data_IF_844195381270
#
_entry.id   IF_844195381270
#
_cell.length_a   1.000
_cell.length_b   1.000
_cell.length_c   1.000
_cell.angle_alpha   90.00
_cell.angle_beta   90.00
_cell.angle_gamma   90.00
#
_symmetry.space_group_name_H-M   'P 1'
#
loop_
_entity.id
_entity.type
_entity.pdbx_description
1 polymer ?
#
# COMPACT_ATOMS: atom_id res chain seq x y z
N UNK A 1 -33.43 -30.93 2.09
CA UNK A 1 -33.85 -29.40 1.83
C UNK A 1 -32.80 -28.45 1.28
N UNK A 2 -33.06 -28.16 0.15
CA UNK A 2 -32.45 -27.08 -0.61
C UNK A 2 -31.93 -25.84 -0.06
N UNK A 3 -30.50 -25.45 -0.16
CA UNK A 3 -30.56 -24.59 0.01
C UNK A 3 -28.94 -23.86 -0.78
N UNK A 4 -29.25 -22.96 -2.12
CA UNK A 4 -28.38 -22.76 -3.21
C UNK A 4 -27.52 -21.56 -2.68
N UNK A 5 -25.78 -21.68 -2.85
CA UNK A 5 -25.32 -20.80 -2.59
C UNK A 5 -24.85 -20.14 -4.32
N UNK A 6 -25.44 -18.77 -4.34
CA UNK A 6 -24.50 -18.14 -5.39
C UNK A 6 -23.58 -17.19 -5.07
N UNK A 7 -22.67 -16.66 -5.62
CA UNK A 7 -21.53 -15.91 -5.55
C UNK A 7 -20.37 -16.20 -5.46
N UNK A 8 -20.11 -16.29 -6.76
CA UNK A 8 -18.20 -16.96 -6.81
C UNK A 8 -17.45 -15.84 -7.34
N UNK A 9 -16.20 -15.91 -6.64
CA UNK A 9 -15.08 -15.37 -7.07
C UNK A 9 -14.18 -16.85 -6.92
N UNK A 10 -13.88 -17.42 -7.61
CA UNK A 10 -13.28 -18.43 -7.83
C UNK A 10 -11.29 -18.22 -7.70
N UNK A 11 -10.52 -18.95 -6.20
CA UNK A 11 -9.77 -18.46 -6.46
C UNK A 11 -8.75 -19.73 -6.80
N UNK A 12 -8.24 -19.94 -8.11
CA UNK A 12 -8.47 -21.27 -8.77
C UNK A 12 -7.24 -21.28 -8.96
N UNK A 13 -6.13 -21.88 -7.77
CA UNK A 13 -5.39 -21.98 -7.35
C UNK A 13 -4.47 -23.48 -7.77
N UNK A 14 -4.31 -23.73 -8.89
CA UNK A 14 -3.59 -24.74 -9.74
C UNK A 14 -2.10 -25.18 -8.91
N UNK A 15 -2.27 -26.28 -7.84
CA UNK A 15 -0.80 -26.76 -8.11
C UNK A 15 -0.57 -28.11 -8.32
N UNK A 16 0.24 -28.16 -8.77
CA UNK A 16 0.92 -29.23 -9.86
C UNK A 16 1.50 -30.19 -8.45
N UNK A 17 0.68 -31.19 -7.91
CA UNK A 17 1.51 -32.32 -7.33
C UNK A 17 0.81 -32.98 -6.19
N UNK A 18 -0.49 -34.14 -6.28
CA UNK A 18 -0.88 -34.48 -6.01
C UNK A 18 -0.52 -35.26 -4.84
N UNK A 19 -0.97 -35.16 -3.45
CA UNK A 19 -1.85 -35.48 -2.41
C UNK A 19 -2.26 -34.76 -1.28
N UNK A 20 -3.01 -35.66 -0.80
CA UNK A 20 -3.97 -35.16 0.35
C UNK A 20 -3.28 -35.24 1.57
N UNK A 21 -3.26 -33.66 2.23
CA UNK A 21 -3.31 -33.60 3.81
C UNK A 21 -4.51 -32.47 4.43
N UNK A 22 -5.52 -33.37 4.94
CA UNK A 22 -6.58 -32.62 5.46
C UNK A 22 -6.00 -32.27 6.99
N UNK A 23 -6.00 -30.79 7.07
CA UNK A 23 -5.77 -29.72 7.96
C UNK A 23 -7.37 -29.39 8.82
N UNK A 24 -7.80 -30.15 9.68
CA UNK A 24 -8.92 -29.51 10.18
C UNK A 24 -8.51 -28.39 11.19
N UNK A 25 -9.43 -27.00 11.35
CA UNK A 25 -9.29 -26.09 11.64
C UNK A 25 -10.02 -25.94 12.66
N UNK A 26 -9.95 -26.09 14.10
CA UNK A 26 -11.03 -26.20 15.03
C UNK A 26 -11.10 -24.70 15.25
N UNK A 27 -11.86 -23.84 14.91
CA UNK A 27 -12.05 -22.07 15.96
C UNK A 27 -13.39 -23.15 16.62
N UNK A 28 -13.65 -22.73 18.55
CA UNK A 28 -14.95 -22.37 18.59
C UNK A 28 -14.06 -21.93 20.31
N UNK A 29 -14.14 -21.34 20.93
CA UNK A 29 -14.27 -20.89 22.87
C UNK A 29 -15.74 -21.79 23.05
N UNK A 30 -15.75 -22.36 24.26
CA UNK A 30 -16.81 -22.39 24.54
C UNK A 30 -16.50 -22.97 26.42
N UNK A 31 -16.93 -22.06 27.06
CA UNK A 31 -16.77 -22.73 28.45
C UNK A 31 -17.72 -24.01 29.06
N UNK A 32 -16.92 -24.90 29.87
CA UNK A 32 -18.16 -25.60 29.78
C UNK A 32 -17.23 -25.69 31.40
N UNK A 33 -18.05 -25.82 32.93
CA UNK A 33 -17.75 -25.97 34.02
C UNK A 33 -18.15 -27.38 34.74
N UNK A 34 -17.35 -27.88 34.64
CA UNK A 34 -17.64 -29.58 35.47
C UNK A 34 -16.39 -29.99 36.60
N UNK A 35 -16.32 -29.86 37.60
CA UNK A 35 -16.03 -30.05 38.82
C UNK A 35 -15.06 -31.50 39.04
N UNK A 36 -14.35 -31.19 40.30
CA UNK A 36 -13.41 -31.87 40.97
C UNK A 36 -12.44 -33.11 39.97
N UNK A 37 -11.38 -32.76 40.22
CA UNK A 37 -9.97 -33.71 41.28
C UNK A 37 -8.66 -32.57 40.89
N UNK A 38 -8.36 -32.73 42.54
CA UNK A 38 -6.66 -31.89 42.54
C UNK A 38 -5.89 -32.60 42.02
N UNK A 39 -4.76 -32.55 41.53
CA UNK A 39 -3.67 -32.91 41.05
C UNK A 39 -2.62 -31.89 41.45
N UNK A 40 -1.86 -31.29 41.96
CA UNK A 40 -0.38 -30.83 42.67
C UNK A 40 0.68 -31.40 41.58
N UNK A 41 1.15 -30.87 40.63
CA UNK A 41 2.37 -31.41 39.81
C UNK A 41 3.01 -29.66 39.23
N UNK A 42 3.70 -29.55 40.58
CA UNK A 42 5.11 -28.64 40.28
C UNK A 42 6.21 -29.09 39.39
N UNK A 43 6.17 -27.87 38.02
CA UNK A 43 7.23 -27.93 37.70
C UNK A 43 8.11 -26.90 37.80
N UNK A 44 9.27 -27.17 38.85
CA UNK A 44 10.09 -26.13 38.84
C UNK A 44 11.06 -26.37 37.72
N UNK A 45 11.42 -25.58 36.55
CA UNK A 45 13.14 -25.77 35.98
C UNK A 45 12.96 -24.28 35.43
N UNK A 46 13.52 -23.74 35.85
CA UNK A 46 14.24 -22.34 35.46
C UNK A 46 15.11 -22.25 34.76
N UNK A 47 15.00 -22.36 33.23
CA UNK A 47 16.32 -22.75 32.01
C UNK A 47 16.95 -20.63 32.29
N UNK A 48 17.41 -20.68 33.04
CA UNK A 48 18.72 -19.63 32.82
C UNK A 48 19.26 -20.24 31.76
N UNK A 49 19.36 -19.51 30.81
CA UNK A 49 20.47 -19.61 29.74
C UNK A 49 21.81 -18.77 30.16
N UNK A 50 22.58 -19.07 30.32
CA UNK A 50 23.95 -18.59 30.91
C UNK A 50 24.90 -18.21 29.38
N UNK A 51 24.58 -16.79 29.06
CA UNK A 51 25.39 -15.74 28.22
C UNK A 51 26.98 -16.15 28.49
N UNK A 52 27.58 -17.11 27.79
CA UNK A 52 29.03 -17.59 27.20
C UNK A 52 29.38 -16.36 26.24
N UNK A 53 30.01 -15.56 26.83
CA UNK A 53 30.85 -14.51 26.04
C UNK A 53 31.98 -15.38 25.24
N UNK A 54 32.01 -15.64 23.84
CA UNK A 54 32.89 -16.08 22.81
C UNK A 54 33.09 -14.88 22.66
N UNK A 55 34.44 -14.09 22.71
CA UNK A 55 34.93 -13.19 21.58
C UNK A 55 35.23 -14.02 19.95
N UNK A 56 34.37 -13.69 19.24
CA UNK A 56 35.23 -13.94 18.36
C UNK A 56 34.14 -12.87 17.09
N UNK A 57 34.56 -11.64 16.24
CA UNK A 57 34.19 -10.37 15.90
C UNK A 57 34.13 -11.39 14.12
N UNK A 58 32.67 -11.50 14.03
CA UNK A 58 32.36 -11.85 13.09
C UNK A 58 30.53 -10.81 13.06
N UNK A 59 31.15 -9.25 12.92
CA UNK A 59 30.23 -8.34 12.39
C UNK A 59 30.05 -8.19 10.94
N UNK A 60 29.15 -9.08 10.00
CA UNK A 60 28.91 -9.04 9.02
C UNK A 60 28.20 -7.84 8.88
N UNK A 61 28.87 -6.70 8.24
CA UNK A 61 28.12 -5.11 7.93
C UNK A 61 26.76 -5.57 6.77
N UNK A 62 25.80 -5.77 7.65
CA UNK A 62 24.76 -6.08 7.11
C UNK A 62 23.66 -4.63 6.17
N UNK A 63 24.23 -4.54 5.21
CA UNK A 63 23.85 -3.40 4.56
C UNK A 63 22.53 -3.74 4.52
N UNK A 64 21.48 -2.41 4.33
CA UNK A 64 20.31 -2.51 4.06
C UNK A 64 20.03 -2.54 2.54
N UNK A 65 19.48 -3.48 2.28
CA UNK A 65 19.51 -4.06 1.01
C UNK A 65 18.21 -3.49 0.29
N UNK A 66 18.27 -3.34 -1.04
CA UNK A 66 17.05 -3.07 -1.97
C UNK A 66 16.24 -4.58 -1.85
N UNK A 67 14.97 -4.44 -1.77
CA UNK A 67 14.16 -5.29 -1.91
C UNK A 67 13.05 -5.70 -3.47
N UNK A 68 12.93 -6.73 -4.07
CA UNK A 68 12.28 -7.11 -4.97
C UNK A 68 11.03 -8.31 -4.49
N UNK A 69 10.30 -8.57 -5.23
CA UNK A 69 9.41 -9.97 -5.29
C UNK A 69 10.09 -11.53 -4.84
N UNK A 70 9.90 -12.41 -3.90
CA UNK A 70 10.42 -13.67 -4.35
C UNK A 70 9.90 -14.49 -5.65
N UNK A 71 8.96 -14.14 -5.37
CA UNK A 71 7.96 -15.17 -6.53
C UNK A 71 7.34 -14.18 -7.74
N UNK A 72 6.47 -15.11 -8.50
CA UNK A 72 5.45 -13.98 -9.27
C UNK A 72 4.11 -14.32 -8.85
N UNK A 73 3.40 -13.42 -9.01
CA UNK A 73 2.35 -13.08 -8.04
C UNK A 73 1.43 -12.47 -9.01
N UNK A 74 -0.11 -13.06 -9.22
CA UNK A 74 -1.07 -12.68 -10.47
C UNK A 74 -2.80 -12.37 -9.66
N UNK A 75 -3.05 -11.30 -10.04
CA UNK A 75 -4.46 -10.98 -9.28
C UNK A 75 -5.24 -11.11 -11.09
N UNK A 76 -6.30 -11.07 -10.68
CA UNK A 76 -7.53 -10.54 -11.62
C UNK A 76 -8.80 -9.59 -10.63
N UNK A 77 -8.98 -8.35 -11.10
CA UNK A 77 -9.94 -7.51 -10.81
C UNK A 77 -10.60 -6.88 -12.14
N UNK A 78 -11.22 -5.70 -11.39
CA UNK A 78 -11.63 -4.75 -12.52
C UNK A 78 -11.37 -3.28 -11.95
N UNK A 79 -11.09 -2.51 -13.24
CA UNK A 79 -10.47 -1.39 -13.07
C UNK A 79 -11.78 -0.17 -12.52
N UNK A 80 -11.38 0.48 -11.78
CA UNK A 80 -12.63 1.26 -10.77
C UNK A 80 -13.41 2.11 -11.82
N UNK A 81 -12.28 2.96 -12.50
CA UNK A 81 -13.28 4.04 -13.73
C UNK A 81 -13.65 3.60 -14.79
N UNK A 82 -12.63 2.42 -15.78
CA UNK A 82 -13.12 1.50 -16.55
C UNK A 82 -13.65 0.50 -16.57
N UNK A 83 -14.17 0.26 -15.53
CA UNK A 83 -14.81 -1.06 -15.37
C UNK A 83 -14.73 -2.38 -16.32
N UNK A 84 -13.37 -2.24 -16.74
CA UNK A 84 -12.79 -3.56 -17.91
C UNK A 84 -12.26 -4.60 -16.56
N UNK A 85 -12.47 -5.61 -17.16
CA UNK A 85 -11.51 -6.91 -16.67
C UNK A 85 -10.25 -6.42 -16.61
N UNK A 86 -8.78 -6.87 -15.94
CA UNK A 86 -7.88 -6.81 -15.79
C UNK A 86 -6.93 -7.73 -15.22
N UNK A 87 -5.96 -7.96 -15.51
CA UNK A 87 -5.09 -9.27 -15.22
C UNK A 87 -3.94 -8.62 -14.78
N UNK A 88 -3.61 -8.38 -13.48
CA UNK A 88 -2.06 -8.10 -13.03
C UNK A 88 -1.34 -9.24 -12.60
N UNK A 89 -0.02 -8.87 -13.15
CA UNK A 89 1.12 -10.09 -12.96
C UNK A 89 2.24 -9.14 -12.30
N UNK A 90 2.44 -9.00 -10.94
CA UNK A 90 3.45 -8.50 -10.48
C UNK A 90 4.82 -10.00 -10.67
N UNK A 91 6.11 -9.21 -10.56
CA UNK A 91 7.22 -9.74 -11.17
C UNK A 91 8.82 -9.72 -10.37
N UNK A 92 9.47 -10.10 -9.57
CA UNK A 92 10.58 -9.28 -9.87
C UNK A 92 11.64 -8.78 -10.55
N UNK A 93 12.52 -7.89 -10.25
CA UNK A 93 13.01 -6.90 -11.32
C UNK A 93 14.16 -7.02 -10.62
N UNK A 94 15.39 -6.63 -11.73
CA UNK A 94 16.61 -6.23 -11.12
C UNK A 94 17.20 -5.17 -10.28
N UNK A 95 18.03 -4.93 -9.39
CA UNK A 95 18.91 -3.83 -9.08
C UNK A 95 18.22 -2.73 -9.54
N UNK A 96 18.26 -1.35 -8.78
CA UNK A 96 17.76 -0.51 -9.82
C UNK A 96 16.77 -0.21 -10.96
N UNK A 97 16.05 -1.27 -11.16
CA UNK A 97 15.15 -1.36 -11.99
C UNK A 97 13.64 -0.41 -11.70
N UNK A 98 13.89 -0.08 -9.86
CA UNK A 98 12.23 1.33 -9.97
C UNK A 98 11.20 0.27 -10.21
N UNK A 99 10.11 0.62 -9.95
CA UNK A 99 8.89 -0.07 -10.22
C UNK A 99 8.81 0.24 -11.61
N UNK A 100 8.49 -0.24 -12.24
CA UNK A 100 8.07 -0.07 -14.03
C UNK A 100 6.66 -0.96 -14.17
N UNK A 101 5.54 -0.45 -14.61
CA UNK A 101 4.38 -0.63 -15.11
C UNK A 101 4.67 -1.08 -16.44
N UNK A 102 4.13 -2.10 -16.98
CA UNK A 102 3.95 -2.36 -18.40
C UNK A 102 2.30 -3.06 -19.24
N UNK A 103 2.35 -2.05 -19.94
CA UNK A 103 1.27 -2.74 -20.77
C UNK A 103 2.02 -4.07 -21.85
N UNK A 104 0.88 -5.36 -21.46
CA UNK A 104 1.07 -6.06 -22.24
C UNK A 104 0.08 -6.29 -23.49
N UNK A 105 -0.83 -5.79 -23.04
CA UNK A 105 -2.09 -6.11 -24.07
C UNK A 105 -1.86 -5.01 -25.60
N UNK A 106 -0.83 -4.34 -25.39
CA UNK A 106 -0.65 -3.70 -26.58
C UNK A 106 0.27 -4.51 -27.79
N UNK A 107 -0.04 -4.54 -28.69
CA UNK A 107 1.01 -4.68 -29.97
C UNK A 107 2.37 -5.36 -29.72
N UNK A 108 2.91 -3.98 -29.14
CA UNK A 108 4.71 -3.53 -28.65
C UNK A 108 4.15 -3.15 -27.19
N UNK A 109 4.89 -3.94 -26.52
CA UNK A 109 4.62 -3.96 -24.64
C UNK A 109 4.91 -2.79 -24.34
N UNK A 110 4.24 -1.45 -23.61
CA UNK A 110 4.93 -0.27 -23.33
C UNK A 110 5.43 -0.40 -22.01
N UNK A 111 6.55 -0.06 -21.67
CA UNK A 111 7.25 0.18 -19.98
C UNK A 111 6.70 1.68 -19.64
N UNK A 112 6.46 1.67 -18.48
CA UNK A 112 6.34 3.31 -17.98
C UNK A 112 6.99 3.51 -16.43
N UNK A 113 8.10 3.77 -16.45
CA UNK A 113 8.52 3.99 -14.99
C UNK A 113 7.87 4.53 -13.92
N UNK A 114 7.42 3.95 -12.88
CA UNK A 114 6.81 5.36 -11.60
C UNK A 114 7.56 6.02 -11.50
N UNK A 115 7.94 7.03 -11.74
CA UNK A 115 8.15 8.51 -11.65
C UNK A 115 7.31 9.69 -12.04
N UNK A 116 7.98 10.74 -11.31
CA UNK A 116 6.76 12.16 -11.16
C UNK A 116 6.35 12.67 -12.63
N UNK A 117 7.52 12.75 -13.41
CA UNK A 117 7.80 13.04 -14.70
C UNK A 117 6.67 12.18 -15.61
N UNK A 118 6.79 11.30 -15.26
CA UNK A 118 5.91 10.11 -16.08
C UNK A 118 4.41 10.40 -16.05
N UNK A 119 3.98 11.16 -14.72
CA UNK A 119 2.56 11.39 -14.40
C UNK A 119 2.12 12.26 -15.27
N UNK A 120 0.76 12.11 -15.96
CA UNK A 120 0.08 13.23 -17.24
C UNK A 120 -0.80 13.23 -17.31
N UNK A 121 -1.59 12.89 -15.94
CA UNK A 121 -2.89 13.14 -15.34
C UNK A 121 -3.54 12.39 -14.23
N UNK A 122 -3.85 13.45 -13.38
CA UNK A 122 -4.07 13.15 -11.92
C UNK A 122 -5.49 13.68 -11.25
N UNK A 123 -6.61 13.40 -12.78
CA UNK A 123 -8.00 13.72 -12.17
C UNK A 123 -8.63 12.50 -11.66
N UNK A 124 -9.23 12.35 -10.32
CA UNK A 124 -9.74 11.18 -9.91
C UNK A 124 -8.60 10.14 -9.59
N UNK A 125 -7.38 9.52 -10.14
CA UNK A 125 -6.45 8.69 -9.47
C UNK A 125 -4.77 9.52 -10.61
N UNK A 126 -4.17 8.70 -9.87
CA UNK A 126 -2.65 9.31 -10.27
C UNK A 126 -2.50 8.19 -11.69
N UNK A 127 -2.34 8.86 -12.82
CA UNK A 127 -1.93 7.84 -13.96
C UNK A 127 -0.37 8.37 -14.94
N UNK A 128 0.04 7.66 -15.16
CA UNK A 128 1.23 7.57 -16.04
C UNK A 128 1.14 7.25 -17.06
N UNK A 129 1.53 8.25 -17.81
CA UNK A 129 1.62 8.38 -19.10
C UNK A 129 3.58 8.70 -19.98
N UNK A 130 3.33 7.57 -20.82
CA UNK A 130 4.44 7.70 -22.06
C UNK A 130 4.44 7.25 -23.29
N UNK A 131 5.10 7.70 -24.65
CA UNK A 131 4.80 7.14 -25.53
C UNK A 131 3.27 6.89 -26.16
N UNK A 132 2.18 7.43 -25.57
CA UNK A 132 0.81 6.88 -25.70
C UNK A 132 0.40 6.17 -25.18
N UNK A 133 1.30 5.37 -24.41
CA UNK A 133 0.23 4.38 -23.23
C UNK A 133 0.43 5.30 -22.25
N UNK A 134 -0.85 4.69 -21.37
CA UNK A 134 -1.12 5.02 -19.89
C UNK A 134 -1.48 3.81 -19.04
N UNK A 135 -1.53 3.97 -17.66
CA UNK A 135 -1.62 3.40 -16.76
C UNK A 135 -2.28 3.84 -15.55
N UNK A 136 -3.57 3.95 -15.26
CA UNK A 136 -4.32 4.63 -14.45
C UNK A 136 -4.31 4.13 -13.18
N UNK A 137 -4.70 4.82 -11.86
CA UNK A 137 -4.84 4.44 -10.23
C UNK A 137 -3.90 3.60 -9.77
N UNK A 138 -3.11 3.83 -10.18
CA UNK A 138 -1.24 3.48 -9.96
C UNK A 138 -1.06 3.57 -8.28
N UNK A 139 -2.03 4.53 -7.44
CA UNK A 139 -1.46 4.83 -6.12
C UNK A 139 -1.62 4.18 -4.95
N UNK A 140 -2.91 2.74 -4.93
CA UNK A 140 -2.98 2.35 -4.36
C UNK A 140 -1.80 0.85 -4.36
N UNK A 141 -1.54 0.12 -5.26
CA UNK A 141 -0.45 -0.61 -5.63
C UNK A 141 0.75 0.02 -5.10
N UNK A 142 1.43 1.21 -5.70
CA UNK A 142 2.15 1.96 -4.86
C UNK A 142 2.41 2.18 -3.51
N UNK A 143 1.50 2.66 -2.46
CA UNK A 143 1.29 2.58 -1.42
C UNK A 143 1.61 1.29 -0.90
N UNK A 144 1.26 0.16 -1.44
CA UNK A 144 1.34 -0.99 -0.95
C UNK A 144 2.77 -1.48 -1.11
N UNK A 145 3.08 -1.14 -2.17
CA UNK A 145 4.85 -1.45 -2.42
C UNK A 145 5.45 -0.46 -1.32
N UNK A 146 5.34 0.87 -1.44
CA UNK A 146 5.93 1.66 -0.47
C UNK A 146 6.15 1.34 0.80
N UNK A 147 4.78 0.68 1.75
CA UNK A 147 4.52 0.79 2.81
C UNK A 147 5.48 -1.17 3.35
N UNK A 148 5.88 -1.87 2.00
CA UNK A 148 6.21 -2.96 2.50
C UNK A 148 8.22 -2.78 1.94
N UNK A 149 8.31 -2.05 1.59
CA UNK A 149 9.89 -1.50 1.33
C UNK A 149 10.02 -2.10 -0.17
N UNK A 150 9.23 -2.54 -1.08
CA UNK A 150 9.50 -3.17 -2.14
C UNK A 150 10.33 -1.64 -3.28
N UNK A 151 11.64 -1.94 -3.72
CA UNK A 151 12.51 -1.15 -4.54
C UNK A 151 12.04 -1.54 -6.05
N UNK A 152 12.36 -3.13 -6.65
CA UNK A 152 12.18 -3.26 -7.69
C UNK A 152 11.08 -4.17 -7.84
N UNK A 153 10.11 -4.07 -8.87
CA UNK A 153 9.33 -4.97 -9.27
C UNK A 153 8.71 -4.38 -10.98
N UNK A 154 8.59 -5.64 -11.77
CA UNK A 154 7.66 -5.16 -13.08
C UNK A 154 6.50 -5.62 -12.81
N UNK A 155 5.53 -4.87 -13.13
CA UNK A 155 3.68 -4.35 -12.74
C UNK A 155 3.23 -4.92 -14.45
N UNK A 156 3.02 -6.30 -14.70
CA UNK A 156 2.51 -5.99 -16.32
C UNK A 156 0.56 -6.07 -16.00
N UNK A 157 0.18 -4.96 -16.93
CA UNK A 157 -1.17 -5.24 -16.81
C UNK A 157 -1.52 -5.18 -18.32
N UNK A 158 -2.67 -6.10 -18.27
CA UNK A 158 -3.40 -6.70 -19.74
C UNK A 158 -4.78 -5.35 -20.00
N UNK A 159 -4.39 -4.14 -19.07
CA UNK A 159 -5.52 -2.75 -19.05
C UNK A 159 -4.62 -2.09 -18.78
N UNK A 160 -5.21 -0.64 -19.37
CA UNK A 160 -5.10 0.36 -19.19
C UNK A 160 -5.14 1.67 -17.86
N UNK A 161 -5.79 0.39 -16.95
CA UNK A 161 -5.69 0.85 -15.00
C UNK A 161 -5.57 -0.63 -14.53
N UNK A 162 -4.77 0.20 -13.07
CA UNK A 162 -4.89 -1.00 -12.56
C UNK A 162 -6.11 -1.67 -11.64
N UNK A 163 -6.37 -2.83 -11.08
CA UNK A 163 -7.36 -3.22 -10.82
C UNK A 163 -7.79 -2.56 -8.99
N UNK A 164 -9.12 -2.38 -8.77
CA UNK A 164 -9.12 -1.75 -7.60
C UNK A 164 -9.36 -2.37 -6.81
N UNK A 165 -9.44 -3.90 -6.73
CA UNK A 165 -9.72 -4.67 -5.61
C UNK A 165 -11.17 -4.55 -4.71
N UNK A 166 -10.31 -4.47 -3.33
CA UNK A 166 -11.33 -3.84 -2.73
C UNK A 166 -11.54 -2.30 -2.08
N UNK A 167 -10.74 -1.83 -2.96
CA UNK A 167 -11.13 0.31 -2.82
C UNK A 167 -9.53 0.67 -1.69
N UNK A 168 -8.85 -0.50 -1.79
CA UNK A 168 -7.84 -0.74 -0.41
C UNK A 168 -6.12 -1.08 -0.55
N UNK A 169 -5.15 -0.43 -0.20
CA UNK A 169 -3.99 -1.26 -0.61
C UNK A 169 -4.06 -2.67 -0.08
N UNK A 170 -5.05 -3.06 1.06
CA UNK A 170 -5.11 -4.19 1.77
C UNK A 170 -4.51 -5.89 0.77
N UNK A 171 -5.78 -5.90 -0.64
CA UNK A 171 -5.36 -6.85 -1.07
C UNK A 171 -3.90 -6.94 -1.64
N UNK A 172 -3.44 -5.79 -1.82
CA UNK A 172 -1.98 -5.60 -2.88
C UNK A 172 -0.63 -6.46 -1.53
N UNK A 173 -1.23 -5.40 -0.40
CA UNK A 173 -0.59 -5.85 0.62
C UNK A 173 -0.14 -7.76 0.74
N UNK A 174 -1.26 -8.29 0.77
CA UNK A 174 -1.41 -9.49 1.07
C UNK A 174 -0.87 -9.97 -0.23
N UNK A 175 -1.33 -9.94 -1.45
CA UNK A 175 -0.55 -10.76 -2.96
C UNK A 175 0.75 -10.74 -2.63
N UNK A 176 1.81 -9.60 -2.08
CA UNK A 176 2.91 -8.80 -1.96
C UNK A 176 3.53 -10.01 -0.74
N UNK A 177 3.09 -10.28 0.19
CA UNK A 177 3.15 -11.06 1.29
C UNK A 177 3.65 -12.35 1.19
N UNK A 178 2.30 -13.02 0.01
CA UNK A 178 2.41 -13.97 -0.58
C UNK A 178 3.21 -14.25 -1.19
N UNK A 179 3.61 -13.67 -2.30
CA UNK A 179 5.02 -13.68 -3.27
C UNK A 179 5.86 -14.22 -2.64
N UNK A 180 5.80 -13.10 -1.37
CA UNK A 180 7.64 -13.31 -0.25
C UNK A 180 8.48 -12.02 -1.00
N UNK A 181 9.35 -11.87 0.16
CA UNK A 181 10.42 -10.35 -0.29
C UNK A 181 11.72 -11.10 -0.28
N UNK A 182 12.37 -10.92 -1.80
CA UNK A 182 13.93 -11.46 -1.66
C UNK A 182 14.45 -9.95 -1.40
N UNK A 183 15.68 -9.78 -0.89
CA UNK A 183 16.76 -9.10 -0.77
C UNK A 183 17.39 -9.09 -1.93
N UNK A 184 18.28 -7.68 -2.53
CA UNK A 184 19.02 -8.27 -3.41
C UNK A 184 20.36 -7.24 -3.05
N UNK A 185 21.28 -7.93 -3.71
CA UNK A 185 22.68 -7.61 -3.37
C UNK A 185 23.46 -5.95 -4.22
N UNK A 186 23.01 -5.66 -3.26
CA UNK A 186 22.34 -3.55 -3.55
C UNK A 186 22.01 -2.91 -2.45
N UNK A 187 22.53 -1.66 -2.38
CA UNK A 187 22.04 -0.97 -0.95
C UNK A 187 21.01 -0.28 -1.16
N UNK A 188 19.93 -0.01 -0.56
CA UNK A 188 18.73 0.24 -0.53
C UNK A 188 18.71 2.21 -0.20
N UNK A 189 18.48 2.95 -1.45
CA UNK A 189 18.86 4.13 -1.02
C UNK A 189 17.54 5.13 -1.01
N UNK A 190 17.43 5.88 0.21
CA UNK A 190 16.87 6.54 0.74
C UNK A 190 16.77 8.28 0.25
N UNK A 191 15.98 8.41 -0.16
CA UNK A 191 15.37 10.29 0.00
C UNK A 191 15.27 11.24 1.39
N UNK A 192 16.65 11.49 1.85
CA UNK A 192 16.50 12.78 2.69
C UNK A 192 15.59 13.99 2.63
N UNK A 193 14.64 14.39 3.44
CA UNK A 193 14.50 16.20 3.56
C UNK A 193 15.76 16.64 3.94
N UNK A 194 16.48 18.09 3.40
CA UNK A 194 16.73 18.45 3.96
C UNK A 194 16.63 20.26 3.94
N UNK A 195 15.24 20.48 3.52
CA UNK A 195 15.18 21.91 3.28
C UNK A 195 13.66 21.50 3.49
N UNK A 196 12.50 22.57 4.07
CA UNK A 196 11.31 22.57 3.97
C UNK A 196 10.74 22.80 2.12
N UNK A 197 10.04 22.48 1.80
CA UNK A 197 9.25 22.21 0.29
C UNK A 197 7.68 22.48 0.46
N UNK A 198 7.17 23.52 -0.14
CA UNK A 198 5.80 23.52 0.17
C UNK A 198 5.38 24.01 -1.54
N UNK A 199 4.44 23.83 -1.45
CA UNK A 199 3.13 24.00 -3.02
C UNK A 199 1.78 24.37 -2.30
N UNK A 200 1.65 25.51 -3.20
CA UNK A 200 -0.11 26.05 -2.88
C UNK A 200 -1.02 26.59 -4.07
N UNK A 201 -2.03 25.83 -3.98
CA UNK A 201 -3.13 25.76 -5.42
C UNK A 201 -4.73 26.87 -4.90
N UNK A 202 -4.92 27.73 -4.16
CA UNK A 202 -6.06 28.47 -3.71
C UNK A 202 -5.64 28.11 -2.34
N UNK A 203 -6.37 27.16 -1.84
CA UNK A 203 -6.81 27.17 -0.22
C UNK A 203 -6.54 25.98 0.06
N UNK A 204 -5.75 24.93 -0.65
CA UNK A 204 -4.79 23.56 -0.79
C UNK A 204 -3.32 24.00 -0.33
N UNK A 205 -2.88 23.27 -0.07
CA UNK A 205 -1.16 23.25 0.11
C UNK A 205 -0.76 21.84 0.34
N UNK A 206 0.56 21.67 0.26
CA UNK A 206 1.24 19.98 0.17
C UNK A 206 3.02 20.37 0.83
N UNK A 207 3.05 20.15 1.86
CA UNK A 207 4.63 20.59 2.10
C UNK A 207 5.41 19.14 2.86
N UNK A 208 6.86 19.11 2.25
CA UNK A 208 7.65 18.39 3.10
C UNK A 208 8.42 19.08 3.77
N UNK A 209 8.99 18.65 5.71
CA UNK A 209 9.80 19.05 6.11
C UNK A 209 10.90 18.03 6.56
N UNK A 210 12.07 18.34 6.91
CA UNK A 210 12.88 17.70 7.30
C UNK A 210 12.73 16.80 8.97
N UNK A 211 12.61 15.37 8.55
CA UNK A 211 12.24 14.83 10.06
C UNK A 211 12.89 13.26 9.85
N UNK A 212 13.58 12.88 11.05
CA UNK A 212 14.68 11.69 11.33
C UNK A 212 13.43 10.36 11.22
N UNK A 213 12.42 10.15 10.50
CA UNK A 213 11.46 9.25 10.22
C UNK A 213 10.84 9.37 8.74
N UNK A 214 9.68 8.64 9.02
CA UNK A 214 8.57 8.60 7.83
C UNK A 214 7.23 8.98 8.50
N UNK A 215 7.11 10.50 7.94
CA UNK A 215 5.47 10.70 8.82
C UNK A 215 4.69 11.21 7.86
N UNK A 216 3.14 11.10 8.05
CA UNK A 216 2.37 11.30 6.77
C UNK A 216 1.04 11.71 7.36
N UNK A 217 1.13 13.30 7.09
CA UNK A 217 -0.21 14.01 8.18
C UNK A 217 -1.31 14.58 6.64
N UNK A 218 -2.58 14.38 7.18
CA UNK A 218 -3.28 14.84 5.86
C UNK A 218 -4.28 15.48 6.86
N UNK A 219 -4.92 16.42 6.42
CA UNK A 219 -6.06 17.47 6.92
C UNK A 219 -7.14 17.13 5.19
N UNK A 220 -8.22 16.67 5.54
CA UNK A 220 -9.42 16.83 4.62
C UNK A 220 -10.50 17.96 4.91
N UNK A 221 -10.88 19.04 3.99
CA UNK A 221 -12.05 19.90 4.27
C UNK A 221 -13.24 19.56 3.14
N UNK A 222 -14.32 18.09 3.59
CA UNK A 222 -15.29 18.16 2.87
C UNK A 222 -16.50 18.85 3.62
N UNK A 223 -17.24 19.78 2.92
CA UNK A 223 -18.36 20.32 3.46
C UNK A 223 -19.73 19.22 3.27
N UNK A 224 -19.70 18.02 4.21
CA UNK A 224 -21.05 17.31 3.81
C UNK A 224 -21.26 16.92 5.44
N UNK A 225 -22.46 16.48 5.69
CA UNK A 225 -23.19 15.70 7.40
C UNK A 225 -22.04 15.06 7.76
N UNK A 226 -21.41 13.73 7.08
CA UNK A 226 -21.20 12.90 7.54
C UNK A 226 -19.51 13.19 8.09
N UNK A 227 -19.34 14.26 7.61
CA UNK A 227 -17.62 14.71 7.92
C UNK A 227 -17.68 16.24 9.71
N UNK A 228 -18.89 16.11 9.58
CA UNK A 228 -18.64 16.78 10.69
C UNK A 228 -18.59 16.18 12.32
N UNK A 229 -19.00 14.60 11.97
CA UNK A 229 -18.92 13.64 12.72
C UNK A 229 -17.23 12.92 12.97
N UNK A 230 -17.02 12.50 11.26
CA UNK A 230 -15.67 11.96 11.30
C UNK A 230 -13.97 12.97 11.77
N UNK A 231 -13.51 12.25 12.15
CA UNK A 231 -11.88 12.79 12.56
C UNK A 231 -11.33 13.24 10.84
N UNK A 232 -11.21 14.98 10.95
CA UNK A 232 -11.06 15.32 9.67
C UNK A 232 -9.29 15.31 9.52
N UNK A 233 -8.45 14.91 10.52
CA UNK A 233 -6.96 14.98 10.48
C UNK A 233 -6.53 13.84 10.95
N UNK A 234 -5.49 12.66 10.01
CA UNK A 234 -4.75 11.98 10.64
C UNK A 234 -3.03 12.17 10.30
N UNK A 235 -2.29 11.82 11.66
CA UNK A 235 -1.01 11.99 11.38
C UNK A 235 -0.38 10.53 12.17
N UNK A 236 0.36 9.51 10.76
CA UNK A 236 0.83 8.73 11.05
C UNK A 236 2.36 8.65 10.74
N UNK A 237 3.17 8.22 11.96
CA UNK A 237 4.31 8.16 11.91
C UNK A 237 5.37 6.31 11.83
N UNK A 238 5.16 5.87 10.50
CA UNK A 238 6.31 5.18 10.32
C UNK A 238 7.29 4.44 10.52
N UNK A 239 8.00 5.17 11.60
CA UNK A 239 9.08 4.91 13.00
C UNK A 239 8.41 4.00 14.03
N UNK A 240 6.83 4.29 14.53
CA UNK A 240 6.09 3.25 15.44
C UNK A 240 4.96 2.79 15.17
N UNK A 241 4.25 2.99 13.93
CA UNK A 241 3.34 2.84 13.53
C UNK A 241 2.85 1.79 12.36
N UNK A 242 2.84 0.64 12.28
CA UNK A 242 2.42 0.06 10.93
C UNK A 242 1.36 0.09 10.04
N UNK A 243 2.18 0.18 9.08
CA UNK A 243 1.82 0.42 7.59
C UNK A 243 0.16 -0.56 7.44
N UNK A 244 0.86 -1.78 7.34
CA UNK A 244 -0.03 -2.53 6.81
C UNK A 244 -1.42 -2.67 7.80
N UNK A 245 -1.05 -2.60 9.58
CA UNK A 245 -2.07 -2.26 10.45
C UNK A 245 -3.22 -1.22 10.09
N UNK A 246 -2.40 -0.06 10.37
CA UNK A 246 -3.35 1.06 10.41
C UNK A 246 -4.08 1.71 9.15
N UNK A 247 -3.50 1.97 8.26
CA UNK A 247 -3.67 2.24 6.65
C UNK A 247 -3.70 1.39 6.06
N UNK A 248 -3.17 0.39 5.38
CA UNK A 248 -3.34 -0.53 4.38
C UNK A 248 -4.79 -0.61 3.82
N UNK A 249 -5.71 -0.76 4.99
CA UNK A 249 -7.26 -1.57 4.65
C UNK A 249 -8.27 -0.14 4.57
N UNK A 250 -7.82 1.37 4.79
CA UNK A 250 -8.51 1.85 4.85
C UNK A 250 -9.03 2.91 2.97
N UNK A 251 -10.44 2.26 2.63
CA UNK A 251 -11.11 1.67 1.43
C UNK A 251 -10.94 3.30 1.06
N UNK A 252 -11.04 3.47 -0.32
CA UNK A 252 -11.13 4.97 -1.36
C UNK A 252 -13.06 5.01 -0.89
N UNK A 253 -13.49 6.05 -1.87
CA UNK A 253 -14.85 6.67 -1.21
C UNK A 253 -15.67 7.82 -2.56
N UNK A 254 -16.46 8.32 -2.44
CA UNK A 254 -16.92 8.72 -3.27
C UNK A 254 -18.78 8.88 -2.89
N UNK A 255 -19.00 10.17 -3.43
CA UNK A 255 -20.19 10.69 -3.31
C UNK A 255 -21.45 10.05 -4.22
N UNK A 256 -22.73 9.29 -3.98
CA UNK A 256 -23.27 8.74 -4.82
C UNK A 256 -23.75 10.40 -5.94
N UNK A 257 -24.16 11.29 -5.17
CA UNK A 257 -24.57 12.37 -6.01
C UNK A 257 -23.92 12.64 -7.73
N UNK A 258 -22.66 11.99 -7.56
CA UNK A 258 -21.35 11.93 -8.22
C UNK A 258 -21.21 11.27 -9.47
N UNK A 259 -22.10 9.96 -9.00
CA UNK A 259 -21.38 8.34 -9.93
C UNK A 259 -22.60 8.85 -11.17
N UNK A 260 -23.61 9.26 -11.36
CA UNK A 260 -24.43 9.23 -12.58
C UNK A 260 -23.38 10.28 -13.79
N UNK A 261 -23.14 11.46 -12.75
CA UNK A 261 -21.88 12.42 -14.10
C UNK A 261 -20.94 11.86 -14.29
N UNK A 262 -19.99 11.12 -13.21
CA UNK A 262 -18.48 9.84 -13.25
C UNK A 262 -19.16 9.15 -14.43
N UNK A 263 -20.32 8.39 -14.31
CA UNK A 263 -20.32 7.18 -15.72
C UNK A 263 -20.79 7.80 -16.55
N UNK A 264 -21.22 8.89 -16.60
CA UNK A 264 -21.89 9.49 -18.08
C UNK A 264 -20.12 9.96 -18.81
N UNK A 265 -19.43 10.27 -17.72
CA UNK A 265 -17.79 10.91 -18.53
C UNK A 265 -17.13 9.63 -18.42
N UNK A 266 -17.37 8.15 -18.46
CA UNK A 266 -16.85 7.10 -18.63
C UNK A 266 -15.53 6.91 -17.26
N UNK A 267 -16.42 7.44 -16.27
CA UNK A 267 -15.89 7.10 -15.41
C UNK A 267 -16.67 6.62 -14.18
N UNK A 268 -15.70 5.82 -13.37
CA UNK A 268 -15.95 4.76 -11.71
C UNK A 268 -17.49 3.74 -12.17
N UNK A 269 -17.06 3.11 -13.81
CA UNK A 269 -17.85 2.43 -13.92
C UNK A 269 -18.01 0.96 -13.86
N UNK A 270 -16.42 0.85 -13.05
CA UNK A 270 -16.31 -0.23 -12.16
C UNK A 270 -16.98 -0.23 -10.36
N UNK A 271 -16.69 1.13 -9.91
CA UNK A 271 -17.44 1.54 -9.05
C UNK A 271 -18.49 1.02 -8.39
N UNK A 272 -18.66 0.45 -7.22
CA UNK A 272 -19.56 -0.73 -5.99
C UNK A 272 -19.45 -0.27 -4.78
N UNK A 273 -20.23 -0.85 -4.15
CA UNK A 273 -20.29 -1.35 -2.15
C UNK A 273 -18.75 -2.06 -1.85
N UNK A 274 -18.10 -2.54 -2.88
CA UNK A 274 -17.62 -3.80 -2.46
C UNK A 274 -16.09 -3.32 -2.67
N UNK A 275 -15.74 -1.84 -3.42
CA UNK A 275 -14.97 -1.85 -3.80
C UNK A 275 -14.37 -0.48 -3.23
N UNK A 276 -15.55 0.58 -3.11
CA UNK A 276 -15.36 1.75 -2.11
C UNK A 276 -16.40 2.19 -1.10
N UNK A 277 -16.10 3.20 -0.09
CA UNK A 277 -17.52 3.72 0.86
C UNK A 277 -18.12 5.06 0.02
N UNK A 278 -19.39 4.43 -0.17
CA UNK A 278 -20.33 5.33 -0.90
C UNK A 278 -20.86 5.77 0.38
N UNK A 279 -21.40 7.34 -0.08
CA UNK A 279 -21.62 8.16 0.69
C UNK A 279 -23.42 8.98 -0.14
N UNK A 280 -24.10 9.15 0.32
CA UNK A 280 -25.50 9.62 0.07
C UNK A 280 -25.41 11.12 0.74
N UNK A 281 -26.32 12.05 0.46
CA UNK A 281 -26.35 13.37 1.22
C UNK A 281 -25.73 13.27 2.51
N UNK A 282 -26.53 12.36 3.24
CA UNK A 282 -26.87 12.36 4.55
C UNK A 282 -26.18 11.31 5.28
N UNK A 283 -25.53 10.02 4.76
CA UNK A 283 -24.57 8.69 5.43
C UNK A 283 -24.08 8.24 4.39
N UNK A 284 -23.68 7.22 5.30
CA UNK A 284 -22.47 6.05 4.26
C UNK A 284 -23.12 5.13 3.85
N UNK A 285 -23.38 4.87 2.82
CA UNK A 285 -24.51 3.16 2.08
C UNK A 285 -24.13 2.25 2.39
N UNK A 286 -22.40 1.69 2.67
CA UNK A 286 -22.43 0.62 2.97
C UNK A 286 -22.64 0.09 4.11
N UNK A 287 -23.60 -1.54 4.36
CA UNK A 287 -24.37 -1.77 5.24
C UNK A 287 -22.93 -2.42 6.34
N UNK A 288 -21.94 -2.73 6.23
CA UNK A 288 -20.81 -3.26 7.16
C UNK A 288 -20.26 -1.92 7.68
N UNK A 289 -20.83 -0.49 7.45
CA UNK A 289 -20.38 1.14 7.95
C UNK A 289 -18.70 0.95 7.12
N UNK A 290 -17.72 1.58 8.21
CA UNK A 290 -16.55 1.78 7.95
C UNK A 290 -16.02 0.97 8.91
N UNK A 291 -14.38 0.98 7.84
CA UNK A 291 -13.14 -0.38 9.00
C UNK A 291 -12.63 0.97 9.90
N UNK A 292 -12.56 2.03 9.59
CA UNK A 292 -11.83 2.78 10.85
C UNK A 292 -12.67 4.16 11.06
N UNK A 293 -12.81 4.58 12.27
CA UNK A 293 -13.73 6.23 12.59
C UNK A 293 -13.41 6.97 11.76
N UNK A 294 -12.21 6.99 11.25
CA UNK A 294 -10.62 8.07 10.57
C UNK A 294 -11.05 7.37 9.20
N UNK A 295 -11.45 6.09 8.70
CA UNK A 295 -11.23 5.69 7.42
C UNK A 295 -10.92 6.71 6.29
N UNK A 296 -12.01 7.66 5.79
CA UNK A 296 -11.55 8.39 4.80
C UNK A 296 -10.39 9.22 5.05
N UNK A 297 -10.12 10.12 6.14
CA UNK A 297 -8.67 10.72 6.28
C UNK A 297 -7.74 9.53 6.83
N UNK A 298 -7.45 8.45 6.95
CA UNK A 298 -6.43 7.10 6.55
C UNK A 298 -6.43 6.80 4.61
N UNK A 299 -7.17 7.05 4.55
CA UNK A 299 -7.48 6.68 2.87
C UNK A 299 -6.69 8.02 1.79
N UNK A 300 -6.68 8.93 2.56
CA UNK A 300 -5.88 10.21 2.24
C UNK A 300 -4.48 10.23 2.57
N UNK A 301 -4.20 9.79 3.62
CA UNK A 301 -2.85 9.44 3.87
C UNK A 301 -2.42 7.75 3.09
N UNK A 302 -2.89 6.80 2.77
CA UNK A 302 -2.90 6.08 1.73
C UNK A 302 -2.58 6.39 0.27
N UNK A 303 -3.50 7.35 -0.47
CA UNK A 303 -3.34 8.19 -1.60
C UNK A 303 -1.88 8.57 -1.37
N UNK A 304 -1.59 9.64 -0.24
CA UNK A 304 -0.08 10.01 -0.22
C UNK A 304 0.86 9.46 -0.42
N UNK A 305 0.74 8.23 0.85
CA UNK A 305 1.96 7.47 0.54
C UNK A 305 2.59 6.96 -0.90
N UNK A 306 1.48 6.58 -1.78
CA UNK A 306 1.43 5.97 -2.72
C UNK A 306 2.04 6.77 -3.81
N UNK A 307 1.12 8.15 -4.05
CA UNK A 307 2.00 9.23 -4.98
C UNK A 307 3.34 9.00 -4.63
N UNK A 308 3.60 9.88 -3.52
CA UNK A 308 5.03 9.94 -2.59
C UNK A 308 5.79 9.05 -3.63
N UNK A 309 5.85 7.58 -3.62
CA UNK A 309 6.55 6.54 -3.67
C UNK A 309 6.72 6.70 -5.07
N UNK A 310 5.78 7.68 -5.79
CA UNK A 310 6.90 7.98 -7.38
C UNK A 310 8.21 8.78 -7.41
N UNK A 311 8.30 9.06 -6.45
CA UNK A 311 9.81 9.46 -5.83
C UNK A 311 11.21 8.21 -6.33
N UNK A 312 10.11 6.87 -6.27
CA UNK A 312 11.23 5.76 -6.61
C UNK A 312 11.90 5.28 -5.37
N UNK A 313 11.75 5.93 -4.11
CA UNK A 313 12.57 5.68 -2.95
C UNK A 313 11.74 6.47 -2.03
N UNK A 314 12.13 5.52 -0.71
CA UNK A 314 11.69 5.31 0.44
C UNK A 314 11.60 6.86 1.04
N UNK A 315 11.06 7.70 1.67
CA UNK A 315 11.26 9.03 2.06
C UNK A 315 11.69 9.27 3.68
N UNK A 316 12.92 10.00 4.00
CA UNK A 316 13.25 10.49 5.35
C UNK A 316 12.37 11.95 5.69
N UNK A 317 11.67 12.37 5.81
CA UNK A 317 11.46 13.40 6.05
C UNK A 317 9.31 13.32 6.84
N UNK A 318 8.94 14.34 6.78
CA UNK A 318 7.38 14.43 7.15
C UNK A 318 6.54 15.18 5.87
N UNK A 319 5.85 14.82 5.61
CA UNK A 319 5.01 15.05 4.56
C UNK A 319 3.38 15.81 5.22
N UNK A 320 3.01 16.53 5.20
CA UNK A 320 1.59 17.43 5.90
C UNK A 320 1.05 18.19 4.15
N UNK A 321 -0.30 17.68 3.86
CA UNK A 321 -1.06 17.53 3.16
C UNK A 321 -2.41 18.08 3.81
N UNK A 322 -2.72 19.51 3.14
CA UNK A 322 -4.10 20.17 3.55
C UNK A 322 -5.09 20.87 2.04
N UNK A 323 -6.14 19.69 2.37
CA UNK A 323 -7.00 19.59 1.03
C UNK A 323 -6.28 18.62 0.18
N UNK A 324 -5.16 18.55 -0.36
CA UNK A 324 -4.25 18.00 -1.33
C UNK A 324 -5.16 16.69 -2.16
N UNK A 325 -4.47 16.54 -3.05
CA UNK A 325 -4.93 15.58 -4.05
C UNK A 325 -3.81 15.37 -4.61
N UNK A 326 -4.03 14.25 -5.87
CA UNK A 326 -2.74 14.00 -6.71
C UNK A 326 -1.82 15.21 -7.81
N UNK A 327 -2.81 15.44 -7.83
CA UNK A 327 -2.48 16.79 -8.90
C UNK A 327 -1.51 18.24 -7.89
N UNK A 328 -1.63 18.07 -6.49
CA UNK A 328 -1.08 18.93 -5.27
C UNK A 328 0.27 18.37 -5.05
N UNK A 329 0.23 16.93 -4.86
CA UNK A 329 1.38 15.93 -4.26
C UNK A 329 2.37 15.75 -5.62
N UNK A 330 1.85 15.62 -7.18
CA UNK A 330 3.11 15.22 -7.96
C UNK A 330 3.57 16.64 -8.07
N UNK A 331 2.75 18.30 -7.78
CA UNK A 331 3.17 18.93 -8.15
C UNK A 331 4.67 19.44 -6.84
N UNK A 332 4.25 18.98 -5.65
CA UNK A 332 4.89 18.86 -4.58
C UNK A 332 6.24 18.03 -4.95
N UNK A 333 6.17 16.84 -5.61
CA UNK A 333 6.99 15.98 -5.60
C UNK A 333 7.78 16.32 -6.90
N UNK A 334 7.60 17.44 -8.25
CA UNK A 334 8.29 17.84 -9.20
C UNK A 334 9.12 19.22 -8.63
N UNK A 335 8.46 20.05 -7.49
CA UNK A 335 9.18 20.93 -7.08
C UNK A 335 10.59 20.34 -6.00
N UNK A 336 10.13 19.82 -5.33
CA UNK A 336 11.25 19.06 -4.56
C UNK A 336 12.49 18.25 -5.66
N UNK A 337 12.06 17.56 -6.70
CA UNK A 337 13.50 16.85 -7.21
C UNK A 337 13.93 18.04 -8.46
N UNK A 338 13.10 19.70 -8.24
CA UNK A 338 14.06 20.40 -9.11
C UNK A 338 14.88 21.67 -8.05
N UNK A 339 14.78 21.16 -6.97
CA UNK A 339 15.64 21.53 -5.59
C UNK A 339 16.13 20.45 -5.01
N UNK A 340 17.78 20.30 -5.54
CA UNK A 340 18.72 19.68 -5.59
C UNK A 340 19.43 20.08 -3.42
N UNK A 341 19.24 21.19 -3.54
CA UNK A 341 19.32 21.30 -2.62
C UNK A 341 18.65 21.13 -0.86
N UNK A 342 17.18 20.89 -1.68
CA UNK A 342 16.05 20.50 -0.29
C UNK A 342 16.03 18.60 -0.32
N UNK A 343 17.11 17.94 -0.87
CA UNK A 343 17.32 16.54 -0.79
C UNK A 343 18.53 16.00 -0.92
N UNK A 344 19.12 14.81 -0.47
CA UNK A 344 20.09 13.88 -0.41
C UNK A 344 19.19 12.46 -0.44
N UNK A 345 20.36 11.67 -1.02
CA UNK A 345 20.26 10.38 -1.40
C UNK A 345 20.80 9.24 -0.42
N UNK A 346 20.48 8.66 0.63
CA UNK A 346 21.12 8.60 1.57
C UNK A 346 21.14 6.41 1.62
N UNK A 347 22.36 5.71 2.44
CA UNK A 347 22.41 4.57 2.39
C UNK A 347 22.79 4.04 3.95
N UNK A 348 22.19 3.18 4.70
CA UNK A 348 22.28 2.79 5.67
C UNK A 348 23.23 0.97 5.90
N UNK A 349 23.97 1.25 6.51
CA UNK A 349 24.98 0.38 7.21
C UNK A 349 24.33 -1.03 7.68
N UNK A 350 23.13 -0.40 8.98
CA UNK A 350 22.74 -1.20 9.89
C UNK A 350 21.21 -0.99 10.07
N UNK A 351 20.61 -2.11 10.40
CA UNK A 351 19.30 -1.52 10.82
C UNK A 351 18.72 -1.33 11.85
N UNK A 352 19.86 -0.17 12.99
CA UNK A 352 19.75 0.52 13.88
C UNK A 352 19.43 1.99 14.12
N UNK A 353 20.29 1.91 12.38
CA UNK A 353 20.61 3.57 12.52
C UNK A 353 19.61 4.00 11.22
N UNK A 354 18.52 2.98 10.74
CA UNK A 354 17.35 3.38 9.90
C UNK A 354 16.37 3.71 10.77
N UNK A 355 15.81 4.79 10.35
CA UNK A 355 14.50 5.70 10.90
C UNK A 355 13.39 5.31 10.11
N UNK A 356 13.20 3.83 9.76
CA UNK A 356 11.96 3.85 8.89
C UNK A 356 11.91 2.22 9.31
N UNK A 357 10.80 1.91 9.73
CA UNK A 357 10.39 0.33 9.95
C UNK A 357 9.83 0.00 8.71
N UNK A 358 10.51 -0.89 8.35
CA UNK A 358 9.66 -2.04 6.96
C UNK A 358 9.17 -3.28 8.09
N UNK A 359 8.18 -3.31 7.55
CA UNK A 359 7.49 -5.04 8.07
C UNK A 359 8.81 -5.98 8.06
N UNK A 360 9.20 -6.48 8.61
CA UNK A 360 9.84 -8.10 7.96
C UNK A 360 9.25 -8.90 7.34
N UNK A 361 10.55 -9.51 6.00
CA UNK A 361 10.25 -10.52 5.36
C UNK A 361 9.01 -11.62 6.20
N UNK A 362 8.23 -11.68 5.95
CA UNK A 362 7.51 -13.27 6.53
C UNK A 362 8.25 -14.16 5.40
N UNK A 363 8.08 -15.42 5.78
CA UNK A 363 8.78 -16.71 4.85
C UNK A 363 7.53 -16.58 4.46
N UNK A 364 7.93 -16.70 3.04
CA UNK A 364 6.37 -17.05 2.45
C UNK A 364 6.85 -18.99 2.48
N UNK A 365 5.19 -19.39 2.90
CA UNK A 365 4.44 -20.85 3.31
C UNK A 365 4.94 -21.76 1.88
#
# INVERSE_FOLDING_TARGET
MLCRNRGGASLDLLFENGYPTTCEFQFLGFRFSLGHESEVLQFHRLNVFKVTEESGTAGGIFMINQRTLKNVIRATGVGLHSGGKVYLTLRPAPPNAGIVFRRIDLEKPVSLLARPQNVGDTTLSTTLVKDGARVSTVEHLLSAMAGLGIDNAFVDLSAAEVPIMDGSAGPFVFLIQSAGIQEQSAPKRFLRIRRSVRVEEGDKWAQFEPFDGFKVTFIIGFDHPVFSSCPRKASVDFSTTSFVKEVSRARTFGFMRDIEYLRANNLALGGSLDNAVVLDDYRILNDDGLRYDDEFVKHKVLDAIGDLYLLGHSLIGSFTGYKSGHGLNNLLLRTLMADQSAWEMVTFKDTVDMPIIFASPVPAI
#
